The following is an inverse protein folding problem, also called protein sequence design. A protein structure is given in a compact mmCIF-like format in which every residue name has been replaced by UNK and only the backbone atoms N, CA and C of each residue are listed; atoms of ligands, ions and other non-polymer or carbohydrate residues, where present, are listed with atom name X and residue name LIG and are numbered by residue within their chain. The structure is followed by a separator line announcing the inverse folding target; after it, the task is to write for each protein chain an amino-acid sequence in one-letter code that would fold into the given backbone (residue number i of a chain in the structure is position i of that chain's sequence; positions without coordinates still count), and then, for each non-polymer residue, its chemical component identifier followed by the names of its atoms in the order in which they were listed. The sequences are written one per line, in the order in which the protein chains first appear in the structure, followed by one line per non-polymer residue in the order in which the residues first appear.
data_IF_790562420157
#
_entry.id   IF_790562420157
#
_cell.length_a   1.000
_cell.length_b   1.000
_cell.length_c   1.000
_cell.angle_alpha   90.00
_cell.angle_beta   90.00
_cell.angle_gamma   90.00
#
_symmetry.space_group_name_H-M   'P 1'
#
loop_
_entity.id
_entity.type
_entity.pdbx_description
1 polymer ?
#
# COMPACT_ATOMS: atom_id res chain seq x y z
N UNK A 1 6.81 -1.06 -15.12
CA UNK A 1 8.03 -1.12 -14.30
C UNK A 1 8.68 0.82 -14.46
N UNK A 2 8.53 1.30 -13.56
CA UNK A 2 9.05 2.39 -13.37
C UNK A 2 10.02 2.70 -12.62
N UNK A 3 11.46 2.97 -12.87
CA UNK A 3 12.40 3.82 -12.21
C UNK A 3 12.87 5.32 -12.05
N UNK A 4 12.85 5.58 -11.00
CA UNK A 4 13.03 6.92 -10.68
C UNK A 4 13.96 6.88 -9.82
N UNK A 5 15.84 7.81 -10.02
CA UNK A 5 16.60 7.94 -9.13
C UNK A 5 16.69 9.20 -9.71
N UNK A 6 16.48 10.30 -8.59
CA UNK A 6 16.90 11.80 -8.13
C UNK A 6 18.38 11.72 -7.19
N UNK A 7 19.17 12.73 -7.94
CA UNK A 7 20.70 12.90 -7.01
C UNK A 7 20.28 14.12 -7.02
N UNK A 8 20.82 14.73 -5.68
CA UNK A 8 20.69 16.27 -6.03
C UNK A 8 22.11 16.17 -5.16
N UNK A 9 23.40 16.65 -6.19
CA UNK A 9 24.49 17.21 -5.57
C UNK A 9 24.85 18.88 -4.78
N UNK A 10 25.26 18.12 -3.38
CA UNK A 10 25.76 19.56 -2.70
C UNK A 10 27.30 19.49 -2.71
N UNK A 11 28.19 20.42 -2.41
CA UNK A 11 29.49 20.74 -2.34
C UNK A 11 30.30 19.39 -1.60
N UNK A 12 30.16 18.72 -0.89
CA UNK A 12 30.12 17.65 -0.23
C UNK A 12 29.78 16.34 -0.26
N UNK A 13 30.60 15.17 -0.95
CA UNK A 13 30.38 13.90 -1.56
C UNK A 13 29.19 13.55 -1.96
N UNK A 14 28.41 13.32 -2.81
CA UNK A 14 27.46 12.62 -3.55
C UNK A 14 26.32 11.67 -2.67
N UNK A 15 25.38 12.45 -1.68
CA UNK A 15 24.26 12.63 -0.97
C UNK A 15 23.11 11.89 -2.14
N UNK A 16 22.76 10.74 -1.86
CA UNK A 16 21.33 9.89 -2.70
C UNK A 16 20.12 10.35 -2.22
N UNK A 17 19.81 11.31 -2.54
CA UNK A 17 18.20 12.10 -2.06
C UNK A 17 17.22 10.59 -2.30
N UNK A 18 17.20 10.58 -3.14
CA UNK A 18 15.89 9.33 -2.95
C UNK A 18 15.94 8.05 -4.36
N UNK A 19 15.94 6.80 -3.79
CA UNK A 19 16.19 5.95 -5.00
C UNK A 19 15.06 5.40 -4.70
N UNK A 20 13.82 5.07 -5.87
CA UNK A 20 12.76 4.48 -6.11
C UNK A 20 12.75 3.39 -6.81
N UNK A 21 12.57 2.23 -6.59
CA UNK A 21 11.70 0.85 -7.40
C UNK A 21 10.64 0.79 -7.14
N UNK A 22 9.58 0.68 -8.35
CA UNK A 22 8.11 0.38 -8.29
C UNK A 22 7.72 -0.85 -9.51
N UNK A 23 7.31 -1.86 -8.64
CA UNK A 23 7.06 -2.86 -10.11
C UNK A 23 5.37 -3.16 -9.54
N UNK A 24 4.47 -2.55 -10.90
CA UNK A 24 3.27 -3.10 -10.53
C UNK A 24 2.77 -3.99 -12.07
N UNK A 25 2.28 -5.10 -11.30
CA UNK A 25 1.59 -6.18 -12.21
C UNK A 25 0.30 -6.18 -11.98
N UNK A 26 -0.47 -6.32 -13.00
CA UNK A 26 -1.90 -6.26 -13.64
C UNK A 26 -2.06 -7.48 -14.19
N UNK A 27 -2.51 -8.69 -13.37
CA UNK A 27 -3.21 -9.77 -14.48
C UNK A 27 -4.69 -9.99 -14.26
N UNK A 28 -5.49 -10.11 -15.19
CA UNK A 28 -6.73 -10.48 -15.65
C UNK A 28 -7.07 -11.35 -16.35
N UNK A 29 -7.37 -12.49 -15.26
CA UNK A 29 -7.68 -13.39 -15.49
C UNK A 29 -8.46 -14.13 -16.74
N UNK A 30 -9.90 -13.86 -16.33
CA UNK A 30 -11.26 -12.95 -16.91
C UNK A 30 -11.64 -11.60 -16.96
N UNK A 31 -12.69 -11.67 -18.00
CA UNK A 31 -13.79 -10.29 -17.44
C UNK A 31 -13.91 -9.94 -16.30
N UNK A 32 -14.39 -10.90 -15.50
CA UNK A 32 -14.58 -11.11 -14.08
C UNK A 32 -13.89 -10.99 -13.20
N UNK A 33 -12.72 -11.22 -13.20
CA UNK A 33 -11.32 -11.73 -12.48
C UNK A 33 -10.24 -10.80 -12.69
N UNK A 34 -10.06 -9.95 -11.41
CA UNK A 34 -8.27 -9.48 -11.93
C UNK A 34 -7.60 -9.21 -10.48
N UNK A 35 -6.32 -10.08 -10.69
CA UNK A 35 -5.49 -10.27 -9.52
C UNK A 35 -4.65 -8.69 -10.37
N UNK A 36 -4.28 -8.03 -8.78
CA UNK A 36 -2.62 -7.13 -9.13
C UNK A 36 -1.97 -7.01 -7.56
N UNK A 37 -0.61 -7.00 -7.96
CA UNK A 37 0.67 -6.64 -7.55
C UNK A 37 1.28 -5.59 -7.33
N UNK A 38 1.72 -4.96 -6.13
CA UNK A 38 2.84 -3.91 -6.31
C UNK A 38 3.57 -4.11 -5.24
N UNK A 39 5.40 -3.75 -5.97
CA UNK A 39 5.88 -4.15 -4.85
C UNK A 39 7.07 -2.41 -5.18
N UNK A 40 7.03 -1.82 -3.29
CA UNK A 40 7.54 -0.49 -4.10
C UNK A 40 8.98 -0.23 -2.92
N UNK A 41 10.04 -0.30 -3.37
CA UNK A 41 10.95 0.13 -1.91
C UNK A 41 11.68 1.56 -2.25
N UNK A 42 12.03 2.32 -1.44
CA UNK A 42 12.14 3.64 -1.35
C UNK A 42 13.50 3.57 -0.49
N UNK A 43 14.72 4.33 -0.83
CA UNK A 43 15.46 4.53 0.19
C UNK A 43 16.14 5.83 0.05
N UNK A 44 15.80 7.07 0.71
CA UNK A 44 16.44 7.98 1.40
C UNK A 44 17.48 8.50 2.42
N UNK A 45 18.67 9.37 1.48
CA UNK A 45 19.88 9.44 2.70
C UNK A 45 19.54 11.18 2.97
N UNK A 46 19.84 12.03 4.15
CA UNK A 46 20.12 13.40 4.77
C UNK A 46 21.39 13.03 4.69
N UNK A 47 22.30 14.00 4.16
CA UNK A 47 23.05 14.60 5.36
C UNK A 47 22.67 15.62 5.99
N UNK A 48 23.29 15.96 7.33
CA UNK A 48 22.57 17.39 7.93
C UNK A 48 23.81 17.44 8.69
N UNK A 49 24.32 18.55 8.65
CA UNK A 49 25.46 19.17 9.38
C UNK A 49 24.73 19.49 11.32
N UNK A 50 25.10 18.98 11.79
CA UNK A 50 25.10 19.35 13.37
C UNK A 50 25.69 20.63 14.00
N UNK A 51 25.05 21.03 14.91
CA UNK A 51 25.34 22.19 15.72
C UNK A 51 26.52 22.49 15.93
N UNK A 52 27.52 21.73 16.00
CA UNK A 52 28.70 21.62 16.18
C UNK A 52 29.96 21.14 15.47
N UNK A 53 29.03 21.44 13.65
CA UNK A 53 29.84 21.16 12.67
C UNK A 53 30.23 19.63 12.34
N UNK A 54 29.90 18.97 12.55
CA UNK A 54 30.05 17.40 12.44
C UNK A 54 28.88 16.83 11.59
N UNK A 55 29.20 16.22 10.65
CA UNK A 55 28.92 15.54 9.54
C UNK A 55 27.77 14.05 10.00
N UNK A 56 26.27 14.62 10.25
CA UNK A 56 25.69 13.73 10.49
C UNK A 56 24.35 12.87 9.41
N UNK A 57 25.09 11.92 8.57
CA UNK A 57 24.01 11.10 8.19
C UNK A 57 22.89 10.33 8.82
N UNK A 58 21.88 10.92 7.80
CA UNK A 58 20.53 10.09 8.40
C UNK A 58 19.76 9.73 7.18
N UNK A 59 19.78 8.49 7.13
CA UNK A 59 19.12 7.30 6.07
C UNK A 59 17.55 6.97 6.65
N UNK A 60 16.93 6.82 5.67
CA UNK A 60 15.51 5.45 5.72
C UNK A 60 15.41 4.56 4.40
N UNK A 61 15.37 3.57 4.78
CA UNK A 61 14.94 2.51 3.60
C UNK A 61 13.57 1.74 4.07
N UNK A 62 12.37 2.21 2.98
CA UNK A 62 11.59 1.65 3.72
C UNK A 62 11.08 0.40 1.98
N UNK A 63 10.39 -0.76 2.40
CA UNK A 63 9.98 -1.83 1.64
C UNK A 63 8.50 -1.77 1.72
N UNK A 64 7.36 -1.86 0.64
CA UNK A 64 6.19 -1.56 0.69
C UNK A 64 5.75 -2.67 -0.07
N UNK A 65 4.91 -3.77 -0.04
CA UNK A 65 4.49 -3.94 -0.73
C UNK A 65 2.86 -4.75 -0.91
N UNK A 66 2.14 -4.72 -1.98
CA UNK A 66 0.85 -5.47 -1.56
C UNK A 66 0.04 -6.14 -3.09
N UNK A 67 -0.34 -6.84 -2.66
CA UNK A 67 -1.44 -7.80 -3.43
C UNK A 67 -2.47 -7.23 -3.24
N UNK A 68 -3.37 -7.54 -4.53
CA UNK A 68 -5.33 -6.79 -4.55
C UNK A 68 -5.78 -8.05 -5.80
N UNK A 69 -7.08 -8.65 -5.13
CA UNK A 69 -7.52 -9.51 -5.56
C UNK A 69 -9.09 -8.92 -5.93
N UNK A 70 -9.81 -8.74 -7.64
CA UNK A 70 -11.08 -8.67 -7.29
C UNK A 70 -11.67 -9.15 -8.36
N UNK A 71 -12.67 -9.90 -7.90
CA UNK A 71 -14.30 -10.63 -8.56
C UNK A 71 -15.04 -9.87 -8.64
N UNK A 72 -15.44 -9.57 -10.20
CA UNK A 72 -17.33 -9.14 -10.19
C UNK A 72 -18.14 -9.77 -11.14
N UNK A 73 -18.54 -10.28 -10.75
CA UNK A 73 -20.10 -10.94 -11.28
C UNK A 73 -20.89 -10.28 -11.82
N UNK A 74 -21.26 -10.09 -12.49
CA UNK A 74 -22.90 -9.62 -13.45
C UNK A 74 -23.38 -10.48 -13.47
N UNK A 75 -24.79 -10.71 -12.64
CA UNK A 75 -25.79 -11.79 -12.73
C UNK A 75 -27.08 -10.86 -13.07
N UNK A 76 -27.99 -11.21 -14.58
CA UNK A 76 -28.94 -10.33 -14.93
C UNK A 76 -28.73 -8.42 -14.29
N UNK A 77 -29.77 -8.26 -13.69
CA UNK A 77 -30.10 -6.96 -13.26
C UNK A 77 -28.94 -6.80 -11.90
N UNK A 78 -28.39 -7.62 -11.55
CA UNK A 78 -27.40 -7.77 -9.74
C UNK A 78 -25.78 -8.00 -10.31
N UNK A 79 -24.98 -7.15 -9.61
CA UNK A 79 -23.56 -6.91 -9.58
C UNK A 79 -22.68 -7.34 -7.95
N UNK A 80 -22.32 -8.46 -8.05
CA UNK A 80 -21.54 -8.92 -7.27
C UNK A 80 -20.45 -8.70 -7.40
N UNK A 81 -19.35 -8.05 -6.24
CA UNK A 81 -18.07 -7.54 -6.38
C UNK A 81 -17.73 -7.64 -5.15
N UNK A 82 -16.53 -8.87 -4.93
CA UNK A 82 -15.73 -8.95 -4.17
C UNK A 82 -14.36 -8.58 -4.18
N UNK A 83 -13.83 -7.63 -3.42
CA UNK A 83 -12.41 -7.18 -3.29
C UNK A 83 -11.45 -7.30 -2.09
N UNK A 84 -10.47 -8.19 -2.01
CA UNK A 84 -9.60 -8.43 -1.44
C UNK A 84 -8.18 -7.43 -1.84
N UNK A 85 -7.61 -6.68 -0.48
CA UNK A 85 -5.66 -6.24 -0.57
C UNK A 85 -5.25 -6.49 0.51
N UNK A 86 -4.25 -7.01 0.71
CA UNK A 86 -2.87 -7.14 1.26
C UNK A 86 -1.75 -6.04 1.45
N UNK A 87 -1.45 -5.52 2.12
CA UNK A 87 -0.41 -4.20 2.00
C UNK A 87 0.28 -5.01 3.18
N UNK A 88 1.75 -4.56 2.65
CA UNK A 88 2.49 -4.71 3.93
C UNK A 88 3.79 -3.75 4.16
N UNK A 89 4.17 -3.28 5.15
CA UNK A 89 5.55 -1.97 4.97
C UNK A 89 6.51 -2.83 5.75
N UNK A 90 7.95 -2.05 5.71
CA UNK A 90 8.92 -2.06 6.58
C UNK A 90 9.93 -0.93 6.30
N UNK A 91 10.26 -0.35 7.32
CA UNK A 91 11.59 0.00 7.62
C UNK A 91 12.64 -0.87 7.94
N UNK A 92 13.29 -1.43 6.85
CA UNK A 92 14.85 -1.68 6.82
C UNK A 92 16.02 -1.49 7.49
N UNK A 93 16.30 -0.35 8.21
CA UNK A 93 17.35 0.40 9.00
C UNK A 93 16.85 1.00 10.33
N UNK A 94 16.07 0.52 10.86
CA UNK A 94 15.03 1.19 12.15
C UNK A 94 15.47 -0.37 13.48
N UNK A 95 16.16 0.36 14.46
CA UNK A 95 16.20 -0.30 15.53
C UNK A 95 14.92 -0.47 16.17
N UNK A 96 13.86 0.28 15.94
CA UNK A 96 12.38 0.15 16.81
C UNK A 96 12.14 -0.79 15.43
N UNK A 97 10.97 -1.61 15.90
CA UNK A 97 9.32 -2.32 15.00
C UNK A 97 8.75 -1.49 14.23
N UNK A 98 9.17 -1.27 13.15
CA UNK A 98 8.05 -0.46 11.65
C UNK A 98 7.09 -1.51 10.81
N UNK A 99 7.30 -2.43 11.12
CA UNK A 99 6.57 -3.29 10.03
C UNK A 99 5.11 -3.45 10.29
N UNK A 100 4.02 -3.06 9.34
CA UNK A 100 3.29 -2.87 9.14
C UNK A 100 2.44 -3.45 8.51
N UNK A 101 1.08 -4.60 8.37
CA UNK A 101 0.42 -5.57 7.91
C UNK A 101 -0.94 -5.06 7.71
N UNK A 102 -1.21 -4.63 6.20
CA UNK A 102 -3.00 -4.78 6.25
C UNK A 102 -3.91 -5.60 5.56
N UNK A 103 -5.02 -6.07 5.95
CA UNK A 103 -5.78 -6.65 5.26
C UNK A 103 -6.78 -5.77 5.13
N UNK A 104 -7.79 -5.76 4.00
CA UNK A 104 -9.06 -4.76 3.52
C UNK A 104 -9.55 -5.98 2.32
N UNK A 105 -10.73 -6.35 3.13
CA UNK A 105 -11.68 -6.94 2.27
C UNK A 105 -12.84 -6.38 2.38
N UNK A 106 -13.63 -5.86 0.65
CA UNK A 106 -14.93 -5.34 0.65
C UNK A 106 -15.77 -6.39 -0.25
N UNK A 107 -17.14 -6.90 0.49
CA UNK A 107 -17.95 -7.13 -0.76
C UNK A 107 -18.90 -6.52 -0.39
N UNK A 108 -19.26 -6.20 -2.48
CA UNK A 108 -20.51 -5.36 -2.65
C UNK A 108 -21.50 -5.93 -3.76
N UNK A 109 -22.69 -5.92 -2.64
CA UNK A 109 -24.00 -6.41 -3.74
C UNK A 109 -24.80 -5.38 -3.64
N UNK A 110 -25.60 -5.56 -5.13
CA UNK A 110 -26.24 -4.14 -5.84
C UNK A 110 -27.42 -4.84 -6.80
N UNK A 111 -28.80 -4.72 -6.21
CA UNK A 111 -29.66 -5.11 -7.09
C UNK A 111 -30.64 -3.98 -7.27
N UNK A 112 -31.02 -3.62 -8.26
CA UNK A 112 -31.76 -2.72 -8.84
C UNK A 112 -31.17 -1.19 -8.22
N UNK A 113 -31.89 -0.64 -7.61
CA UNK A 113 -31.97 0.58 -6.75
C UNK A 113 -31.24 0.64 -5.25
N UNK A 114 -30.70 -0.75 -5.20
CA UNK A 114 -30.74 -0.80 -3.38
C UNK A 114 -29.35 -1.83 -3.69
N UNK A 115 -28.37 -0.70 -3.16
CA UNK A 115 -26.78 -1.45 -3.04
C UNK A 115 -26.39 -1.34 -1.65
N UNK A 116 -25.65 -3.03 -1.66
CA UNK A 116 -25.16 -3.40 -0.09
C UNK A 116 -23.39 -3.57 -0.21
N UNK A 117 -23.08 -2.90 1.02
CA UNK A 117 -21.39 -2.75 0.88
C UNK A 117 -21.14 -3.39 2.26
N UNK A 118 -20.21 -4.24 2.78
CA UNK A 118 -19.46 -4.73 3.74
C UNK A 118 -17.77 -4.55 3.55
N UNK A 119 -16.72 -3.96 4.08
CA UNK A 119 -15.90 -3.82 4.79
C UNK A 119 -15.45 -4.66 5.98
N UNK A 120 -14.19 -5.11 5.89
CA UNK A 120 -13.78 -5.43 6.61
C UNK A 120 -12.63 -4.97 6.32
N UNK A 121 -11.76 -4.55 7.65
CA UNK A 121 -10.13 -4.28 7.52
C UNK A 121 -9.44 -4.66 8.75
N UNK A 122 -8.22 -5.45 8.57
CA UNK A 122 -7.28 -5.95 10.10
C UNK A 122 -5.92 -4.95 9.76
N UNK A 123 -5.71 -4.47 10.48
CA UNK A 123 -3.90 -3.84 10.76
C UNK A 123 -3.14 -4.18 11.59
N UNK A 124 -2.18 -4.73 11.43
CA UNK A 124 -1.10 -4.28 12.97
C UNK A 124 -0.17 -3.74 12.40
N UNK A 125 0.36 -3.40 13.47
CA UNK A 125 1.34 -2.13 13.46
C UNK A 125 2.68 -2.24 13.74
N UNK A 126 3.69 -1.52 13.94
CA UNK A 126 4.84 -1.86 14.62
C UNK A 126 4.25 -2.13 16.51
N UNK A 127 4.83 -3.35 16.35
CA UNK A 127 4.87 -3.54 18.25
C UNK A 127 3.53 -4.43 18.46
N UNK A 128 3.10 -5.25 17.31
CA UNK A 128 2.22 -5.93 17.44
C UNK A 128 0.77 -5.64 17.58
N UNK A 129 0.18 -4.58 17.36
CA UNK A 129 -0.73 -3.90 17.66
C UNK A 129 -1.88 -3.95 16.62
N UNK A 130 -2.50 -4.99 16.72
CA UNK A 130 -3.76 -5.69 15.98
C UNK A 130 -5.01 -4.80 15.93
N UNK A 131 -5.44 -4.23 15.05
CA UNK A 131 -6.34 -3.21 15.05
C UNK A 131 -7.83 -3.96 14.22
N UNK A 132 -8.73 -4.15 14.49
CA UNK A 132 -10.31 -4.98 13.48
C UNK A 132 -10.90 -3.72 13.51
N UNK A 133 -11.62 -3.56 11.76
CA UNK A 133 -12.86 -2.81 11.78
C UNK A 133 -13.48 -3.08 10.80
N UNK A 134 -14.89 -2.88 11.18
CA UNK A 134 -16.13 -3.40 10.15
C UNK A 134 -16.87 -2.58 9.81
N UNK A 135 -17.20 -2.30 8.35
CA UNK A 135 -18.10 -0.85 8.22
C UNK A 135 -19.14 -2.01 7.31
N UNK A 136 -20.43 -1.89 7.70
CA UNK A 136 -21.84 -2.27 6.72
C UNK A 136 -22.46 -0.99 6.27
N UNK A 137 -22.69 -0.56 5.01
CA UNK A 137 -23.57 0.44 4.45
C UNK A 137 -24.73 -0.30 3.44
N UNK A 138 -25.85 0.05 3.57
CA UNK A 138 -27.22 -0.30 2.55
C UNK A 138 -27.36 0.79 2.34
N UNK A 139 -27.47 1.63 0.64
CA UNK A 139 -27.81 2.79 0.22
C UNK A 139 -29.07 2.24 -0.46
N UNK A 140 -30.34 2.80 -0.77
CA UNK A 140 -31.52 3.03 -1.61
C UNK A 140 -31.62 3.68 -2.03
N UNK A 141 -31.19 4.32 -3.56
CA UNK A 141 -31.65 5.23 -4.19
C UNK A 141 -33.56 4.94 -4.68
N UNK A 142 -34.03 6.66 -4.66
CA UNK A 142 -35.47 6.62 -4.81
C UNK A 142 -35.64 7.43 -5.99
#
# INVERSE_FOLDING_TARGET
MRLSDSRSYSEEETAYNDFGFNVVSDYTVNRVSSFSGSINFSASQNQLVDDAGEDVTDGSRILNGGLSYRNSRPFGIYNLQFSSKLIGSKQIDSDVPTTAVRIESLFRFSLGLLATTLGARISESAGGVVTKSMNFQATRSF
#
